data_IF_307080587205
#
_entry.id   IF_307080587205
#
_cell.length_a   1.000
_cell.length_b   1.000
_cell.length_c   1.000
_cell.angle_alpha   90.00
_cell.angle_beta   90.00
_cell.angle_gamma   90.00
#
_symmetry.space_group_name_H-M   'P 1'
#
loop_
_entity.id
_entity.type
_entity.pdbx_description
1 polymer ?
#
# COMPACT_ATOMS: atom_id res chain seq x y z
N UNK A 1 -12.60 3.43 16.92
CA UNK A 1 -13.20 4.25 16.54
C UNK A 1 -15.35 3.75 16.87
N UNK A 2 -16.04 4.23 17.19
CA UNK A 2 -16.92 3.77 17.40
C UNK A 2 -18.09 5.44 17.46
N UNK A 3 -18.94 5.37 16.56
CA UNK A 3 -20.27 6.42 16.17
C UNK A 3 -21.32 6.04 17.31
N UNK A 4 -21.79 6.92 17.77
CA UNK A 4 -22.53 6.93 18.88
C UNK A 4 -24.17 7.53 18.32
N UNK A 5 -24.11 7.84 16.91
CA UNK A 5 -25.67 8.72 16.43
C UNK A 5 -24.98 10.18 15.58
N UNK A 6 -23.80 11.12 16.72
CA UNK A 6 -23.61 12.00 16.62
C UNK A 6 -22.12 12.46 16.52
N UNK A 7 -21.46 11.30 17.34
CA UNK A 7 -20.01 11.86 17.10
C UNK A 7 -19.36 10.31 17.30
N UNK A 8 -18.10 10.70 16.83
CA UNK A 8 -17.21 9.07 16.83
C UNK A 8 -16.48 9.14 18.40
N UNK A 9 -16.55 8.20 18.66
CA UNK A 9 -15.96 8.21 20.31
C UNK A 9 -14.80 7.00 20.13
N UNK A 10 -13.90 7.54 20.60
CA UNK A 10 -12.51 6.17 21.22
C UNK A 10 -13.41 5.20 22.16
N UNK A 11 -13.31 3.91 21.37
CA UNK A 11 -13.36 2.78 22.13
C UNK A 11 -12.42 1.58 22.72
N UNK A 12 -11.53 2.17 22.31
CA UNK A 12 -9.99 1.23 22.97
C UNK A 12 -10.37 1.40 24.18
N UNK A 13 -10.32 0.77 25.26
CA UNK A 13 -9.87 0.49 26.32
C UNK A 13 -8.37 -0.32 26.52
N UNK A 14 -8.15 -0.81 25.74
CA UNK A 14 -6.53 -1.72 25.45
C UNK A 14 -5.76 -0.71 25.87
N UNK A 15 -4.10 -1.02 26.42
CA UNK A 15 -3.44 -0.28 26.15
C UNK A 15 -2.51 -0.83 25.37
N UNK A 16 -2.59 -2.17 24.58
CA UNK A 16 -2.23 -2.61 23.28
C UNK A 16 -1.88 -2.10 22.07
N UNK A 17 -3.29 -0.89 22.37
CA UNK A 17 -2.82 0.06 20.71
C UNK A 17 -2.03 1.68 21.28
N UNK A 18 -2.00 1.68 22.72
CA UNK A 18 -1.02 2.96 22.70
C UNK A 18 0.41 2.59 22.63
N UNK A 19 1.11 2.88 22.04
CA UNK A 19 2.55 2.50 21.98
C UNK A 19 3.32 4.41 21.50
N UNK A 20 4.07 4.91 22.52
CA UNK A 20 4.76 5.91 22.42
C UNK A 20 6.03 6.01 21.71
N UNK A 21 6.31 4.92 21.64
CA UNK A 21 7.56 4.49 20.92
C UNK A 21 7.40 4.38 19.42
N UNK A 22 6.81 3.99 18.97
CA UNK A 22 6.18 3.51 17.28
C UNK A 22 5.45 5.13 16.95
N UNK A 23 6.32 5.20 15.87
CA UNK A 23 5.67 6.04 14.73
C UNK A 23 4.92 5.40 13.33
N UNK A 24 3.81 5.24 13.80
CA UNK A 24 2.60 4.66 13.02
C UNK A 24 2.43 5.26 11.44
N UNK A 25 2.82 5.05 10.66
CA UNK A 25 2.69 5.52 9.30
C UNK A 25 1.43 5.20 7.96
N UNK A 26 1.55 3.85 8.30
CA UNK A 26 -0.05 2.74 7.94
C UNK A 26 -0.24 2.03 7.99
N UNK A 27 -1.12 1.89 7.80
CA UNK A 27 -2.28 0.79 8.72
C UNK A 27 -3.35 -0.10 7.52
N UNK A 28 -3.08 -1.14 7.39
CA UNK A 28 -4.14 -2.11 6.72
C UNK A 28 -4.67 -2.79 7.71
N UNK A 29 -5.92 -3.74 7.27
CA UNK A 29 -6.66 -4.71 7.96
C UNK A 29 -7.51 -5.26 7.03
N UNK A 30 -7.29 -6.70 7.45
CA UNK A 30 -7.58 -7.70 6.62
C UNK A 30 -7.83 -9.11 7.19
N UNK A 31 -8.50 -10.01 6.76
CA UNK A 31 -8.35 -11.35 7.63
C UNK A 31 -7.46 -12.27 6.86
N UNK A 32 -6.36 -13.05 7.64
CA UNK A 32 -5.05 -13.04 7.15
C UNK A 32 -5.39 -15.08 7.31
N UNK A 33 -6.02 -15.13 8.74
CA UNK A 33 -5.97 -16.52 9.47
C UNK A 33 -7.20 -17.13 8.76
N UNK A 34 -8.32 -16.60 8.20
CA UNK A 34 -9.84 -16.72 7.81
C UNK A 34 -10.53 -17.24 8.62
N UNK A 35 -10.56 -16.31 9.88
CA UNK A 35 -11.44 -16.56 10.89
C UNK A 35 -12.84 -15.54 10.83
N UNK A 36 -13.08 -15.01 10.08
CA UNK A 36 -13.86 -14.10 8.96
C UNK A 36 -13.47 -12.63 10.29
N UNK A 37 -12.78 -12.25 10.92
CA UNK A 37 -12.30 -11.12 11.88
C UNK A 37 -11.00 -10.66 10.76
N UNK A 38 -10.81 -9.24 11.07
CA UNK A 38 -10.04 -8.27 10.48
C UNK A 38 -8.67 -8.53 11.33
N UNK A 39 -7.42 -9.15 11.00
CA UNK A 39 -5.94 -8.17 11.79
C UNK A 39 -5.89 -7.19 10.99
N UNK A 40 -4.78 -6.45 12.25
CA UNK A 40 -4.55 -5.15 12.09
C UNK A 40 -3.28 -4.79 11.63
N UNK A 41 -2.50 -4.95 10.60
CA UNK A 41 -0.88 -4.36 10.63
C UNK A 41 -0.52 -3.14 10.76
N UNK A 42 -0.13 -2.47 11.57
CA UNK A 42 0.65 -1.34 11.74
C UNK A 42 1.80 -0.96 11.28
N UNK A 43 2.07 -0.36 10.15
CA UNK A 43 3.45 0.28 9.82
C UNK A 43 3.83 1.25 10.47
N UNK A 44 5.68 0.95 11.18
CA UNK A 44 5.82 1.68 11.70
C UNK A 44 7.14 2.67 10.98
N UNK A 45 7.48 3.70 11.34
CA UNK A 45 8.55 3.92 10.78
C UNK A 45 9.23 5.14 11.76
N UNK A 46 10.37 5.04 12.10
CA UNK A 46 11.10 5.67 13.08
C UNK A 46 12.46 6.82 12.47
N UNK A 47 12.74 6.41 11.51
CA UNK A 47 13.97 6.62 10.62
C UNK A 47 13.21 7.19 9.05
N UNK A 48 14.31 7.91 8.50
CA UNK A 48 13.77 8.57 7.48
C UNK A 48 13.70 6.61 6.16
N UNK A 49 15.10 6.06 6.71
CA UNK A 49 15.89 5.22 5.50
C UNK A 49 15.99 4.34 5.96
N UNK A 50 16.57 2.90 5.68
CA UNK A 50 17.38 1.96 6.15
C UNK A 50 16.40 1.11 7.69
N UNK A 51 17.75 0.91 8.81
CA UNK A 51 17.09 0.09 9.63
C UNK A 51 16.18 1.08 10.52
N UNK A 52 15.12 0.77 11.36
CA UNK A 52 14.62 1.60 11.99
C UNK A 52 14.65 0.42 13.32
N UNK A 53 14.04 0.64 14.60
CA UNK A 53 14.38 0.84 15.95
C UNK A 53 13.22 -0.35 16.44
N UNK A 54 12.29 0.03 15.86
CA UNK A 54 10.93 -0.86 16.19
C UNK A 54 10.21 -1.34 15.17
N UNK A 55 10.24 -2.71 15.22
CA UNK A 55 9.41 -3.42 14.26
C UNK A 55 7.75 -2.72 13.87
N UNK A 56 7.12 -3.13 13.07
CA UNK A 56 5.97 -3.13 12.71
C UNK A 56 5.30 -4.18 13.85
N UNK A 57 3.52 -4.12 13.73
CA UNK A 57 3.19 -4.73 14.43
C UNK A 57 1.48 -5.09 13.34
N UNK A 58 1.46 -6.54 13.80
CA UNK A 58 0.15 -7.06 13.47
C UNK A 58 -0.48 -7.43 14.94
N UNK A 59 -1.95 -7.12 14.91
CA UNK A 59 -2.65 -7.35 15.93
C UNK A 59 -3.48 -8.25 14.95
N UNK A 60 -3.85 -9.56 16.45
CA UNK A 60 -5.05 -10.42 15.74
C UNK A 60 -5.74 -10.69 17.13
N UNK A 61 -7.43 -10.68 16.98
CA UNK A 61 -8.37 -10.71 17.97
C UNK A 61 -8.81 -12.00 17.97
N UNK A 62 -8.36 -12.76 19.25
CA UNK A 62 -8.65 -14.17 19.36
C UNK A 62 -9.53 -13.83 20.96
N UNK A 63 -11.05 -14.19 20.53
CA UNK A 63 -11.89 -14.37 21.62
C UNK A 63 -12.38 -12.96 22.21
N UNK A 64 -11.87 -11.91 21.77
CA UNK A 64 -11.62 -10.88 22.41
C UNK A 64 -10.51 -10.37 23.48
N UNK A 65 -9.66 -11.27 22.93
CA UNK A 65 -7.99 -10.90 23.26
C UNK A 65 -7.49 -10.57 22.34
N UNK A 66 -6.87 -9.21 22.54
CA UNK A 66 -5.68 -8.71 20.90
C UNK A 66 -4.59 -9.18 21.59
N UNK A 67 -4.11 -9.83 20.55
CA UNK A 67 -2.19 -10.00 20.67
C UNK A 67 -2.04 -9.24 19.60
N UNK A 68 -0.57 -9.19 19.87
CA UNK A 68 0.72 -8.88 18.65
C UNK A 68 1.30 -10.27 18.27
N UNK A 69 1.09 -10.78 16.74
CA UNK A 69 1.71 -11.41 17.00
C UNK A 69 3.26 -11.60 15.94
N UNK A 70 3.93 -10.61 16.06
CA UNK A 70 4.80 -10.20 16.12
C UNK A 70 5.81 -10.31 17.06
N UNK A 71 5.36 -10.37 18.79
CA UNK A 71 5.82 -10.74 19.81
C UNK A 71 5.74 -11.67 20.26
N UNK A 72 5.52 -13.11 19.29
CA UNK A 72 4.94 -13.97 19.66
C UNK A 72 7.13 -15.04 18.99
N UNK A 73 7.32 -15.54 19.58
CA UNK A 73 9.22 -16.12 19.80
C UNK A 73 8.96 -16.72 18.17
N UNK A 74 7.82 -17.49 17.96
CA UNK A 74 7.65 -18.43 16.57
C UNK A 74 8.03 -17.50 15.25
N UNK A 75 7.24 -15.58 15.46
CA UNK A 75 7.62 -14.69 14.83
C UNK A 75 8.89 -13.65 14.32
N UNK A 76 9.75 -13.97 15.45
CA UNK A 76 10.81 -13.29 15.63
C UNK A 76 11.81 -13.15 13.98
N UNK A 77 11.73 -13.78 13.36
CA UNK A 77 12.73 -14.20 12.11
C UNK A 77 11.83 -13.14 11.01
N UNK A 78 10.66 -13.01 11.26
CA UNK A 78 9.71 -12.24 10.32
C UNK A 78 9.76 -10.84 10.44
N UNK A 79 10.20 -10.13 11.65
CA UNK A 79 10.04 -8.61 12.09
C UNK A 79 10.44 -7.72 10.71
N UNK A 80 9.55 -6.74 10.72
CA UNK A 80 10.13 -5.97 9.62
C UNK A 80 10.77 -5.01 10.52
N UNK A 81 12.11 -4.33 9.89
CA UNK A 81 13.10 -3.79 10.87
C UNK A 81 13.70 -2.63 9.76
N UNK A 82 12.72 -2.26 8.52
CA UNK A 82 13.03 -1.54 8.07
C UNK A 82 12.17 -0.37 8.01
N UNK A 83 12.07 0.66 7.90
CA UNK A 83 11.63 2.27 7.60
C UNK A 83 10.43 2.09 6.70
N UNK A 84 9.20 1.78 6.96
CA UNK A 84 7.70 1.39 6.69
C UNK A 84 7.48 2.70 5.71
N UNK A 85 6.43 2.65 4.70
CA UNK A 85 5.98 3.77 3.74
C UNK A 85 4.56 3.71 3.35
N UNK A 86 4.21 2.39 3.21
CA UNK A 86 2.77 2.10 2.54
C UNK A 86 2.26 0.52 3.10
N UNK A 87 1.59 0.26 3.15
CA UNK A 87 0.69 -1.18 3.06
C UNK A 87 -0.06 -1.67 2.61
N UNK A 88 -0.28 -2.50 2.21
CA UNK A 88 -1.76 -3.32 1.06
C UNK A 88 -1.97 -4.67 1.45
N UNK A 89 -3.28 -4.90 1.48
CA UNK A 89 -3.70 -6.51 1.60
C UNK A 89 -4.14 -6.83 0.32
N UNK A 90 -3.82 -7.96 -0.03
CA UNK A 90 -3.61 -8.81 -1.34
C UNK A 90 -3.95 -10.09 -0.77
N UNK A 91 -5.26 -10.22 -1.56
CA UNK A 91 -5.33 -11.85 -1.60
C UNK A 91 -4.95 -11.89 -2.95
N UNK A 92 -4.07 -12.28 -3.32
CA UNK A 92 -3.05 -13.21 -4.48
C UNK A 92 -3.52 -14.36 -5.18
N UNK A 93 -3.92 -14.95 -4.45
CA UNK A 93 -5.25 -16.13 -5.35
C UNK A 93 -6.95 -15.94 -5.54
N UNK A 94 -7.08 -15.07 -4.96
CA UNK A 94 -8.80 -14.86 -5.14
C UNK A 94 -9.48 -15.78 -4.30
N UNK A 95 -8.90 -16.15 -3.20
CA UNK A 95 -9.49 -17.12 -1.98
C UNK A 95 -9.69 -16.79 -0.81
N UNK A 96 -9.70 -15.78 -0.81
CA UNK A 96 -10.29 -14.49 0.89
C UNK A 96 -8.96 -15.35 1.60
N UNK A 97 -7.66 -15.16 1.10
CA UNK A 97 -6.25 -15.51 2.17
C UNK A 97 -6.00 -14.28 1.56
N UNK A 98 -5.70 -13.54 2.62
CA UNK A 98 -5.11 -11.92 2.21
C UNK A 98 -3.67 -12.19 3.17
N UNK A 99 -2.75 -11.91 1.94
CA UNK A 99 -1.29 -11.10 2.33
C UNK A 99 -1.13 -9.93 2.88
N UNK A 100 -0.24 -9.28 3.20
CA UNK A 100 0.01 -7.66 3.52
C UNK A 100 1.28 -7.55 2.53
N UNK A 101 1.12 -7.16 1.49
CA UNK A 101 2.83 -6.41 1.22
C UNK A 101 3.31 -5.06 1.32
N UNK A 102 4.31 -4.80 2.15
CA UNK A 102 4.79 -3.59 3.13
C UNK A 102 5.81 -2.91 1.90
N UNK A 103 5.48 -1.65 1.85
CA UNK A 103 6.54 -0.65 1.07
C UNK A 103 7.43 -0.03 1.62
N UNK A 104 8.77 -0.73 1.85
CA UNK A 104 10.10 -0.46 2.79
C UNK A 104 10.79 0.94 1.71
N UNK A 105 11.38 1.62 2.44
CA UNK A 105 12.66 2.77 2.16
C UNK A 105 14.05 2.08 2.85
N UNK A 106 14.75 1.89 1.62
CA UNK A 106 16.57 1.35 1.86
C UNK A 106 16.61 0.11 2.18
N UNK A 107 15.70 -1.02 2.14
CA UNK A 107 15.55 -2.23 2.74
C UNK A 107 14.46 -3.01 1.79
N UNK A 108 14.46 -4.29 1.77
CA UNK A 108 13.52 -5.15 0.72
C UNK A 108 11.71 -4.91 1.29
N UNK A 109 10.93 -4.97 0.70
CA UNK A 109 10.04 -4.78 0.98
C UNK A 109 9.38 -7.01 1.02
N UNK A 110 8.32 -6.41 2.41
CA UNK A 110 7.58 -7.58 2.49
C UNK A 110 6.07 -7.93 1.98
N UNK A 111 5.99 -9.37 2.23
CA UNK A 111 5.04 -9.87 1.76
C UNK A 111 4.68 -11.09 3.09
N UNK A 112 3.55 -10.55 3.71
CA UNK A 112 3.37 -11.68 4.83
C UNK A 112 2.03 -12.22 4.75
N UNK A 113 2.02 -13.56 4.96
CA UNK A 113 1.03 -14.41 5.07
C UNK A 113 0.98 -15.19 6.30
N UNK A 114 -0.19 -15.92 6.90
CA UNK A 114 -0.32 -16.50 8.30
C UNK A 114 -0.61 -17.83 7.56
N UNK A 115 0.53 -18.57 7.69
CA UNK A 115 0.72 -20.13 7.28
C UNK A 115 0.91 -20.91 8.63
N UNK A 116 -0.34 -21.80 8.96
CA UNK A 116 0.33 -23.15 9.99
C UNK A 116 0.83 -22.17 11.33
N UNK A 117 -0.23 -21.29 11.76
CA UNK A 117 -0.22 -20.54 12.76
C UNK A 117 0.82 -19.77 13.00
N UNK A 118 1.51 -19.30 11.95
CA UNK A 118 2.80 -17.74 11.57
C UNK A 118 2.64 -17.42 11.03
N UNK A 119 3.56 -16.09 10.98
CA UNK A 119 3.32 -14.98 10.25
C UNK A 119 4.43 -15.87 9.34
N UNK A 120 4.74 -15.35 8.03
CA UNK A 120 5.55 -15.77 6.88
C UNK A 120 6.13 -15.06 5.89
N UNK A 121 7.62 -14.64 5.68
CA UNK A 121 7.41 -13.20 4.74
C UNK A 121 7.70 -14.50 3.16
N UNK A 122 6.64 -13.89 2.47
CA UNK A 122 6.93 -14.59 1.15
C UNK A 122 7.56 -14.13 0.06
N UNK A 123 7.99 -12.65 -0.18
CA UNK A 123 7.94 -11.57 -0.87
C UNK A 123 8.82 -12.31 -2.01
N UNK A 124 10.11 -12.96 -1.16
CA UNK A 124 11.28 -13.16 -1.84
C UNK A 124 10.81 -14.57 -2.79
N UNK A 125 10.03 -14.95 -2.85
CA UNK A 125 9.28 -16.47 -3.34
C UNK A 125 8.32 -16.54 -3.93
N UNK A 126 7.81 -14.73 -4.07
CA UNK A 126 6.67 -14.01 -4.77
C UNK A 126 7.59 -13.40 -6.48
N UNK A 127 8.75 -13.17 -6.22
CA UNK A 127 9.26 -12.25 -6.96
C UNK A 127 9.00 -10.66 -6.70
N UNK A 128 8.99 -10.44 -4.79
CA UNK A 128 8.78 -9.18 -4.86
C UNK A 128 9.49 -8.50 -3.74
N UNK A 129 11.08 -9.26 -3.71
CA UNK A 129 11.47 -8.83 -2.46
C UNK A 129 12.81 -7.75 -3.00
N UNK A 130 11.91 -6.71 -3.28
CA UNK A 130 13.22 -5.22 -3.76
C UNK A 130 13.35 -4.62 -2.79
N UNK A 131 14.68 -3.97 -2.88
CA UNK A 131 15.30 -2.83 -1.91
C UNK A 131 14.89 -1.84 -2.87
N UNK A 132 13.76 -0.68 -3.08
CA UNK A 132 13.41 0.49 -3.10
C UNK A 132 13.31 1.57 -2.25
N UNK A 133 12.94 2.48 -3.01
CA UNK A 133 12.81 3.80 -2.28
C UNK A 133 11.01 3.65 -2.09
N UNK A 134 10.61 2.76 -1.89
CA UNK A 134 8.93 2.55 -1.56
C UNK A 134 8.12 3.64 -1.40
N UNK A 135 7.55 4.30 -1.42
CA UNK A 135 6.71 5.25 -0.67
C UNK A 135 5.11 5.04 -1.30
N UNK A 136 4.29 4.72 -2.10
CA UNK A 136 2.83 4.58 -2.41
C UNK A 136 3.04 2.81 -2.97
N UNK A 137 1.69 2.39 -2.11
CA UNK A 137 1.25 0.96 -3.09
C UNK A 137 -0.10 0.65 -3.06
N UNK A 138 -0.58 0.53 -4.52
CA UNK A 138 -2.13 0.16 -4.35
C UNK A 138 -2.07 -1.17 -4.97
N UNK A 139 -3.04 -2.51 -4.97
CA UNK A 139 -3.30 -3.16 -5.17
C UNK A 139 -4.90 -3.34 -6.24
N UNK A 140 -5.24 -3.64 -6.75
CA UNK A 140 -6.27 -3.85 -7.45
C UNK A 140 -6.42 -4.77 -8.79
N UNK A 141 -7.57 -5.15 -9.54
CA UNK A 141 -7.56 -5.60 -11.16
C UNK A 141 -6.96 -4.66 -12.03
N UNK A 142 -5.76 -4.68 -12.18
CA UNK A 142 -4.90 -3.54 -13.18
C UNK A 142 -4.76 -4.28 -14.34
N UNK A 143 -4.24 -5.16 -14.64
CA UNK A 143 -4.23 -5.86 -15.82
C UNK A 143 -4.37 -7.16 -16.12
N UNK A 144 -4.97 -7.83 -14.87
CA UNK A 144 -5.81 -9.14 -15.11
C UNK A 144 -7.08 -8.90 -13.84
N UNK A 145 -7.39 -10.51 -14.12
CA UNK A 145 -8.82 -10.92 -12.87
C UNK A 145 -8.17 -11.15 -11.76
N UNK A 146 -6.71 -10.95 -11.55
CA UNK A 146 -6.39 -11.25 -10.18
C UNK A 146 -5.82 -9.96 -9.30
N UNK A 147 -5.41 -9.95 -8.60
CA UNK A 147 -5.10 -8.72 -7.56
C UNK A 147 -3.95 -8.62 -8.01
N UNK A 148 -3.46 -7.69 -8.57
CA UNK A 148 -2.30 -6.73 -9.22
C UNK A 148 -1.89 -5.92 -8.14
N UNK A 149 -0.38 -5.23 -8.44
CA UNK A 149 0.22 -4.46 -7.61
C UNK A 149 0.83 -3.22 -8.19
N UNK A 150 0.36 -2.25 -7.85
CA UNK A 150 1.33 -0.97 -8.57
C UNK A 150 2.29 -0.41 -7.11
N UNK A 151 3.59 -0.43 -7.63
CA UNK A 151 4.41 0.31 -5.84
C UNK A 151 5.06 1.53 -6.96
N UNK A 152 4.47 2.95 -6.69
CA UNK A 152 5.29 3.98 -6.87
C UNK A 152 6.62 4.25 -5.49
N UNK A 153 8.06 4.63 -6.29
CA UNK A 153 9.26 4.47 -5.54
C UNK A 153 9.68 6.12 -5.44
N UNK A 154 10.64 6.48 -4.72
CA UNK A 154 11.33 7.49 -4.74
C UNK A 154 12.48 7.20 -5.44
N UNK A 155 13.52 7.80 -6.29
CA UNK A 155 14.63 7.60 -6.52
C UNK A 155 14.71 6.42 -7.33
N UNK A 156 14.00 5.64 -7.98
CA UNK A 156 13.76 4.58 -9.03
C UNK A 156 12.54 4.21 -9.28
N UNK A 157 12.39 3.25 -10.30
CA UNK A 157 11.81 2.72 -10.90
C UNK A 157 10.13 2.16 -10.35
N UNK A 158 9.09 2.90 -10.72
CA UNK A 158 8.09 1.57 -10.54
C UNK A 158 7.62 1.02 -10.71
N UNK A 159 6.95 -0.16 -9.85
CA UNK A 159 6.90 -1.49 -10.46
C UNK A 159 5.49 -1.66 -10.39
N UNK A 160 4.97 -2.68 -11.34
CA UNK A 160 3.62 -3.21 -11.96
C UNK A 160 3.81 -4.70 -11.73
N UNK A 161 3.53 -5.38 -10.73
CA UNK A 161 3.49 -6.80 -10.83
C UNK A 161 2.17 -7.04 -11.31
N UNK A 162 2.35 -8.03 -12.03
CA UNK A 162 1.32 -8.77 -12.41
C UNK A 162 0.83 -10.05 -11.65
N UNK A 163 0.08 -10.11 -11.61
CA UNK A 163 -0.17 -11.49 -11.10
C UNK A 163 -0.32 -12.59 -11.63
N UNK A 164 -0.25 -13.67 -11.60
CA UNK A 164 -0.31 -14.81 -12.71
C UNK A 164 -0.64 -16.30 -11.58
N UNK A 165 -1.13 -16.59 -11.25
CA UNK A 165 -1.87 -17.58 -9.81
C UNK A 165 -1.11 -17.32 -8.78
N UNK A 166 -0.70 -16.52 -8.00
CA UNK A 166 -0.31 -16.00 -6.56
C UNK A 166 0.85 -15.61 -7.29
N UNK A 167 2.48 -15.73 -8.34
CA UNK A 167 3.00 -15.16 -8.31
C UNK A 167 2.99 -13.82 -8.80
N UNK A 168 4.12 -13.16 -8.92
CA UNK A 168 4.40 -11.83 -9.41
C UNK A 168 5.66 -11.61 -10.68
N UNK A 169 5.26 -10.63 -11.87
CA UNK A 169 6.37 -10.74 -12.73
C UNK A 169 6.61 -8.76 -12.78
N UNK A 170 7.48 -8.20 -12.83
CA UNK A 170 7.22 -6.60 -12.52
C UNK A 170 7.47 -6.74 -14.13
N UNK A 171 5.96 -6.00 -14.05
CA UNK A 171 6.13 -5.58 -16.25
C UNK A 171 5.82 -4.07 -16.50
N UNK A 172 6.46 -3.09 -15.59
CA UNK A 172 6.50 -1.87 -15.11
C UNK A 172 7.47 -1.30 -17.07
N UNK A 173 8.18 -1.90 -17.61
CA UNK A 173 9.02 -1.43 -18.66
C UNK A 173 7.84 -1.58 -19.22
N UNK A 174 7.79 -2.88 -19.54
CA UNK A 174 6.54 -3.32 -20.58
C UNK A 174 5.31 -2.79 -20.99
N UNK A 175 4.61 -1.92 -19.59
CA UNK A 175 3.54 -1.71 -19.69
C UNK A 175 3.59 0.12 -19.53
N UNK A 176 5.04 0.60 -19.88
CA UNK A 176 5.23 2.00 -19.65
C UNK A 176 4.92 2.98 -18.63
N UNK A 177 4.73 1.67 -17.14
CA UNK A 177 4.74 2.80 -16.20
C UNK A 177 5.78 2.65 -15.36
N UNK A 178 7.11 2.83 -15.86
CA UNK A 178 8.15 2.49 -14.84
C UNK A 178 8.78 3.92 -14.33
N UNK A 179 8.43 5.08 -14.94
CA UNK A 179 8.60 5.87 -14.73
C UNK A 179 10.18 6.57 -13.57
N UNK A 180 11.15 6.06 -14.56
CA UNK A 180 12.28 5.84 -13.81
C UNK A 180 12.93 7.32 -13.11
N UNK A 181 12.48 8.89 -13.55
CA UNK A 181 12.96 9.99 -13.73
C UNK A 181 12.15 10.68 -12.32
N UNK A 182 10.93 10.01 -11.97
CA UNK A 182 10.58 10.90 -10.83
C UNK A 182 10.22 10.25 -9.45
N UNK A 183 9.85 10.71 -8.92
CA UNK A 183 9.57 10.44 -7.13
C UNK A 183 8.30 10.27 -7.01
N UNK A 184 7.92 9.19 -6.56
CA UNK A 184 6.38 8.28 -6.69
C UNK A 184 6.38 8.64 -4.74
N UNK A 185 4.66 9.79 -4.97
CA UNK A 185 4.46 9.72 -3.76
C UNK A 185 2.79 9.20 -3.21
N UNK A 186 2.26 9.58 -3.98
CA UNK A 186 0.90 8.73 -3.71
C UNK A 186 0.42 8.35 -4.62
N UNK A 187 -0.54 7.49 -4.37
CA UNK A 187 -1.04 6.45 -5.83
C UNK A 187 -2.37 6.19 -5.36
N UNK A 188 -3.53 6.17 -6.31
CA UNK A 188 -4.74 5.66 -6.53
C UNK A 188 -5.04 4.61 -7.65
N UNK A 189 -6.39 3.91 -7.73
CA UNK A 189 -6.46 3.61 -8.91
C UNK A 189 -8.34 4.01 -9.09
N UNK A 190 -8.74 4.39 -9.80
CA UNK A 190 -9.60 4.63 -10.16
C UNK A 190 -10.35 4.33 -11.99
N UNK A 191 -10.86 4.21 -12.25
CA UNK A 191 -11.75 3.95 -13.65
C UNK A 191 -11.92 5.45 -14.10
N UNK A 192 -11.19 6.30 -14.58
CA UNK A 192 -11.07 7.85 -14.99
C UNK A 192 -11.64 8.24 -15.83
N UNK A 193 -11.66 6.97 -16.64
CA UNK A 193 -12.61 6.87 -18.17
C UNK A 193 -13.69 5.85 -18.30
N UNK A 194 -14.19 5.52 -17.44
CA UNK A 194 -15.69 4.96 -16.89
C UNK A 194 -16.14 3.86 -18.43
N UNK A 195 -14.47 2.90 -18.08
CA UNK A 195 -14.53 1.93 -19.57
C UNK A 195 -14.26 0.51 -18.57
N UNK A 196 -14.74 0.25 -17.42
CA UNK A 196 -15.07 -0.80 -16.41
C UNK A 196 -13.77 -1.30 -16.04
N UNK A 197 -12.50 -0.66 -15.87
CA UNK A 197 -11.17 -1.36 -15.73
C UNK A 197 -10.27 0.06 -15.06
N UNK A 198 -9.58 -0.34 -14.21
CA UNK A 198 -8.63 0.60 -13.22
C UNK A 198 -7.50 0.93 -13.97
N UNK A 199 -7.63 2.45 -13.80
CA UNK A 199 -6.26 3.55 -14.14
C UNK A 199 -5.34 3.38 -13.19
N UNK A 200 -4.26 3.86 -13.38
CA UNK A 200 -3.17 4.54 -12.08
C UNK A 200 -3.38 6.04 -12.31
N UNK A 201 -3.11 6.49 -11.21
CA UNK A 201 -2.85 7.90 -10.69
C UNK A 201 -1.65 7.64 -10.13
N UNK A 202 -0.39 8.41 -10.58
CA UNK A 202 -0.06 8.59 -9.31
C UNK A 202 1.30 10.53 -9.36
N UNK A 203 0.72 10.42 -7.89
CA UNK A 203 1.10 11.97 -7.33
C UNK A 203 2.90 11.83 -7.46
N UNK A 204 3.57 12.94 -8.03
CA UNK A 204 5.10 12.86 -7.73
C UNK A 204 5.46 14.09 -6.63
N UNK A 205 6.67 13.79 -6.27
CA UNK A 205 7.25 15.10 -5.18
C UNK A 205 7.99 15.78 -6.25
N UNK A 206 7.65 16.93 -6.97
CA UNK A 206 8.56 18.33 -7.23
C UNK A 206 9.09 17.52 -8.57
N UNK A 207 7.74 16.59 -9.47
CA UNK A 207 7.55 16.07 -10.38
C UNK A 207 6.20 16.14 -11.49
N UNK A 208 6.29 15.51 -12.48
CA UNK A 208 4.85 15.56 -13.15
C UNK A 208 4.85 14.69 -12.67
N UNK A 209 3.25 14.75 -12.31
CA UNK A 209 1.96 13.65 -11.98
C UNK A 209 1.67 12.94 -13.17
N UNK A 210 0.94 11.81 -12.95
CA UNK A 210 0.81 10.88 -13.59
C UNK A 210 -0.34 10.13 -13.89
N UNK A 211 -1.69 10.01 -15.17
CA UNK A 211 -2.52 9.90 -15.01
C UNK A 211 -2.51 8.57 -16.23
N UNK A 212 -2.31 7.30 -15.87
CA UNK A 212 -2.09 5.88 -16.58
C UNK A 212 -3.29 5.41 -17.13
N UNK A 213 -3.26 5.49 -18.12
CA UNK A 213 -4.94 5.03 -18.86
C UNK A 213 -4.17 3.88 -19.85
N UNK A 214 -4.83 2.48 -19.41
CA UNK A 214 -4.63 1.22 -20.82
C UNK A 214 -5.70 1.78 -21.98
N UNK A 215 -4.42 1.80 -23.10
CA UNK A 215 -4.68 2.37 -24.57
C UNK A 215 -3.52 0.95 -25.18
N UNK A 216 -4.54 0.04 -25.87
CA UNK A 216 -4.67 -1.17 -26.51
C UNK A 216 -3.92 -2.21 -25.11
N UNK A 217 -2.68 -2.25 -25.43
CA UNK A 217 -1.56 -3.48 -24.79
C UNK A 217 -0.44 -2.91 -23.71
N UNK A 218 -0.48 -1.05 -23.79
CA UNK A 218 0.34 -0.38 -22.59
C UNK A 218 -0.68 0.62 -22.27
N UNK A 219 0.16 1.31 -21.17
CA UNK A 219 -0.53 2.35 -20.50
C UNK A 219 0.05 3.56 -21.15
N UNK A 220 -1.15 4.67 -21.45
CA UNK A 220 -0.52 6.13 -22.13
C UNK A 220 -0.89 6.90 -20.83
N UNK A 221 0.13 8.00 -20.40
CA UNK A 221 -0.02 9.38 -19.85
C UNK A 221 -0.98 10.36 -20.46
N UNK A 222 -2.30 10.15 -19.79
CA UNK A 222 -3.29 11.30 -20.13
C UNK A 222 -3.47 12.27 -19.59
N UNK A 223 -2.42 12.59 -18.37
CA UNK A 223 -2.36 13.69 -17.21
C UNK A 223 -2.45 14.74 -18.17
N UNK A 224 -3.67 15.67 -18.33
CA UNK A 224 -3.64 17.45 -18.67
C UNK A 224 -2.51 18.35 -17.96
N UNK A 225 -2.08 19.22 -18.57
CA UNK A 225 -1.28 20.21 -17.55
C UNK A 225 -2.01 21.18 -16.24
N UNK A 226 -3.09 20.52 -15.85
CA UNK A 226 -3.72 20.87 -14.54
C UNK A 226 -2.78 19.90 -13.87
N UNK A 227 -3.57 18.89 -14.31
CA UNK A 227 -2.96 17.49 -13.40
C UNK A 227 -1.76 17.18 -12.86
N UNK A 228 -0.84 17.46 -13.91
CA UNK A 228 0.65 17.27 -14.28
C UNK A 228 1.56 17.93 -14.10
N UNK A 229 1.16 19.35 -13.32
CA UNK A 229 1.49 20.10 -12.49
C UNK A 229 2.49 19.92 -11.56
N UNK A 230 4.23 20.08 -11.98
CA UNK A 230 5.21 19.16 -10.65
C UNK A 230 4.79 20.33 -9.30
N UNK A 231 4.66 19.57 -8.22
CA UNK A 231 4.52 20.19 -7.16
C UNK A 231 4.90 18.93 -5.82
N UNK A 232 4.58 19.17 -4.93
CA UNK A 232 5.19 18.45 -3.57
C UNK A 232 4.05 17.21 -3.43
N UNK A 233 3.75 16.43 -3.84
CA UNK A 233 2.34 15.98 -3.70
C UNK A 233 2.62 14.87 -2.79
N UNK A 234 2.22 14.25 -1.86
CA UNK A 234 1.50 13.61 -0.32
C UNK A 234 0.84 12.28 -0.92
N UNK A 235 -0.14 12.69 -1.33
CA UNK A 235 -1.09 11.64 -1.40
C UNK A 235 -2.26 12.08 -2.16
N UNK A 236 -2.40 10.88 -3.15
CA UNK A 236 -3.54 11.40 -3.96
C UNK A 236 -4.77 10.24 -3.81
N UNK A 237 -6.15 10.81 -3.69
CA UNK A 237 -7.02 9.95 -3.56
C UNK A 237 -8.05 10.56 -4.60
N UNK A 238 -8.85 8.84 -4.95
CA UNK A 238 -9.93 9.24 -6.24
C UNK A 238 -11.40 8.56 -5.62
N UNK A 239 -11.89 9.33 -5.42
CA UNK A 239 -13.72 9.09 -5.08
C UNK A 239 -14.57 10.04 -6.17
N UNK A 240 -15.83 9.60 -6.22
CA UNK A 240 -17.39 10.33 -6.28
C UNK A 240 -17.57 11.25 -5.25
N UNK A 241 -16.65 12.26 -4.86
CA UNK A 241 -17.06 13.45 -3.73
C UNK A 241 -18.21 14.08 -3.85
N UNK A 242 -18.90 14.39 -5.24
CA UNK A 242 -20.19 15.52 -5.19
C UNK A 242 -21.87 14.44 -5.57
N UNK A 243 -21.19 12.74 -6.01
CA UNK A 243 -22.04 12.06 -5.96
C UNK A 243 -23.19 12.33 -7.88
N UNK A 244 -22.41 12.61 -8.46
CA UNK A 244 -22.25 12.62 -10.13
C UNK A 244 -22.34 11.28 -10.97
N UNK A 245 -21.54 10.35 -10.28
CA UNK A 245 -20.98 8.87 -10.36
C UNK A 245 -19.65 9.12 -11.59
N UNK A 246 -19.27 10.18 -10.94
CA UNK A 246 -17.63 10.35 -11.45
C UNK A 246 -16.83 10.38 -10.27
N UNK A 247 -15.44 9.78 -10.73
CA UNK A 247 -14.64 10.22 -9.46
C UNK A 247 -13.88 11.17 -10.04
N UNK A 248 -13.90 12.05 -8.72
CA UNK A 248 -13.03 13.35 -8.91
C UNK A 248 -11.09 12.63 -8.09
N UNK A 249 -10.36 13.47 -8.22
CA UNK A 249 -8.98 13.45 -8.35
C UNK A 249 -8.45 14.33 -7.34
N UNK A 250 -7.93 13.73 -5.75
CA UNK A 250 -7.77 14.68 -4.41
C UNK A 250 -6.32 14.97 -4.92
N UNK A 251 -5.14 15.94 -4.87
CA UNK A 251 -3.94 15.58 -5.10
C UNK A 251 -3.56 16.54 -3.24
N UNK A 252 -3.01 15.89 -2.36
CA UNK A 252 -2.69 16.73 -1.23
C UNK A 252 -1.08 17.27 -1.70
N UNK A 253 -0.59 18.02 -1.66
CA UNK A 253 0.56 19.38 -1.85
C UNK A 253 0.73 19.74 -0.72
N UNK A 254 1.77 19.18 -0.27
CA UNK A 254 2.85 20.09 1.28
C UNK A 254 3.32 21.53 0.71
N UNK A 255 2.54 22.45 1.14
CA UNK A 255 3.12 23.73 1.22
C UNK A 255 4.14 24.19 2.37
N UNK A 256 4.86 24.89 2.38
CA UNK A 256 5.91 25.30 3.61
C UNK A 256 5.00 26.58 3.42
N UNK A 257 4.23 27.05 4.58
CA UNK A 257 3.72 28.52 5.36
C UNK A 257 5.25 28.95 5.52
N UNK A 258 5.28 29.79 4.65
CA UNK A 258 6.45 30.38 4.14
C UNK A 258 5.82 32.33 5.90
#
# INVERSE_FOLDING_TARGET
LGFNGETLENKITDNIFSDPERSTIGVAACDIDKDGSEEIYFLNTDTYSGMKMYSDRLLINTQNVIDDLFEKEINQSELNLTAGRSVVCVDREGKGNYGIYVANYGGPTRFYEFIDNRVVDLAASLGLDKVTGGRAVVAGHILSDQIDVFAANERGPNFLYLNQNGKYSDVASQMNVKDIYQNGRGTALSDILYRGRLDILNGNWEGFNRAYVLDNDKFKNIANSTFDEPSKIRTVISADFDNDGYDEVFLNKFCKLI
#
